data_IF_301405712975
#
_entry.id   IF_301405712975
#
_cell.length_a   1.000
_cell.length_b   1.000
_cell.length_c   1.000
_cell.angle_alpha   90.00
_cell.angle_beta   90.00
_cell.angle_gamma   90.00
#
_symmetry.space_group_name_H-M   'P 1'
#
loop_
_entity.id
_entity.type
_entity.pdbx_description
1 polymer ?
#
# COMPACT_ATOMS: atom_id res chain seq x y z
N UNK A 1 -5.60 -22.66 -15.15
CA UNK A 1 -4.95 -21.35 -15.57
C UNK A 1 -3.66 -20.91 -14.94
N UNK A 2 -3.55 -19.29 -15.73
CA UNK A 2 -2.39 -19.22 -15.70
C UNK A 2 -1.82 -17.98 -15.52
N UNK A 3 -1.21 -17.25 -14.65
CA UNK A 3 -0.64 -16.18 -13.59
C UNK A 3 0.41 -15.21 -14.58
N UNK A 4 -0.28 -14.36 -14.69
CA UNK A 4 0.68 -13.63 -15.52
C UNK A 4 1.70 -12.74 -14.79
N UNK A 5 2.75 -12.64 -14.47
CA UNK A 5 3.85 -11.33 -13.61
C UNK A 5 4.76 -10.83 -14.59
N UNK A 6 5.62 -9.80 -14.09
CA UNK A 6 6.40 -9.40 -14.75
C UNK A 6 7.87 -9.83 -14.03
N UNK A 7 8.86 -10.47 -15.17
CA UNK A 7 10.10 -10.70 -14.37
C UNK A 7 10.66 -9.05 -14.12
N UNK A 8 11.40 -8.90 -13.05
CA UNK A 8 12.44 -7.76 -12.70
C UNK A 8 13.43 -7.84 -13.85
N UNK A 9 13.45 -6.58 -15.18
CA UNK A 9 14.55 -6.66 -15.79
C UNK A 9 15.63 -5.88 -15.48
N UNK A 10 16.79 -6.53 -14.66
CA UNK A 10 17.67 -6.68 -13.69
C UNK A 10 19.24 -6.03 -14.84
N UNK A 11 18.88 -5.37 -15.68
CA UNK A 11 19.93 -4.57 -16.23
C UNK A 11 21.04 -4.00 -15.54
N UNK A 12 21.82 -3.19 -16.12
CA UNK A 12 23.02 -2.55 -15.79
C UNK A 12 22.79 -1.49 -14.97
N UNK A 13 21.60 -0.77 -15.88
CA UNK A 13 21.00 0.67 -15.66
C UNK A 13 20.71 1.03 -14.08
N UNK A 14 19.72 -0.67 -13.53
CA UNK A 14 19.43 -1.06 -12.11
C UNK A 14 19.89 -0.35 -11.01
N UNK A 15 21.41 -1.56 -11.55
CA UNK A 15 22.74 -1.41 -10.67
C UNK A 15 22.84 0.05 -10.65
N UNK A 16 23.54 0.94 -10.71
CA UNK A 16 23.62 2.51 -10.81
C UNK A 16 23.06 3.25 -10.23
N UNK A 17 21.62 2.48 -10.64
CA UNK A 17 20.15 3.95 -9.90
C UNK A 17 20.26 2.87 -7.90
N UNK A 18 20.76 1.64 -8.16
CA UNK A 18 20.84 1.70 -6.48
C UNK A 18 21.80 2.45 -5.68
N UNK A 19 23.21 2.50 -6.18
CA UNK A 19 24.00 3.41 -5.84
C UNK A 19 24.18 4.47 -5.70
N UNK A 20 23.64 5.43 -6.37
CA UNK A 20 22.36 6.74 -6.66
C UNK A 20 21.47 6.51 -5.50
N UNK A 21 20.76 5.80 -5.43
CA UNK A 21 19.61 5.77 -4.16
C UNK A 21 20.37 5.68 -2.94
N UNK A 22 21.44 4.45 -2.27
CA UNK A 22 21.78 4.60 -1.24
C UNK A 22 22.81 5.29 -0.81
N UNK A 23 23.45 6.01 -1.76
CA UNK A 23 24.14 7.58 -1.63
C UNK A 23 23.17 8.59 -0.88
N UNK A 24 22.50 8.77 -1.39
CA UNK A 24 20.91 9.76 -0.74
C UNK A 24 20.02 9.39 0.25
N UNK A 25 19.80 8.37 0.36
CA UNK A 25 19.06 7.41 1.39
C UNK A 25 19.62 6.39 2.14
N UNK A 26 20.87 6.49 2.68
CA UNK A 26 21.24 5.38 3.54
C UNK A 26 20.76 4.84 4.01
N UNK A 27 20.08 5.44 4.94
CA UNK A 27 19.46 4.60 6.17
C UNK A 27 18.44 3.75 5.76
N UNK A 28 17.58 4.03 4.63
CA UNK A 28 16.86 3.63 3.91
C UNK A 28 17.03 1.87 2.98
N UNK A 29 18.24 2.48 2.58
CA UNK A 29 19.13 1.27 2.00
C UNK A 29 19.86 0.24 2.65
N UNK A 30 20.11 0.40 3.94
CA UNK A 30 21.01 -0.20 5.14
C UNK A 30 19.19 -0.81 5.41
N UNK A 31 18.12 -0.45 5.82
CA UNK A 31 16.84 -1.28 6.56
C UNK A 31 16.47 -1.97 5.30
N UNK A 32 16.23 -2.00 3.75
CA UNK A 32 16.31 -2.57 2.91
C UNK A 32 17.09 -3.75 2.84
N UNK A 33 17.93 -3.51 2.53
CA UNK A 33 19.39 -4.56 2.92
C UNK A 33 19.11 -5.60 3.79
N UNK A 34 19.19 -4.98 5.30
CA UNK A 34 18.96 -5.61 6.24
C UNK A 34 17.62 -6.60 6.15
N UNK A 35 16.61 -6.12 5.83
CA UNK A 35 15.57 -7.57 5.52
C UNK A 35 15.50 -7.86 4.04
N UNK A 36 16.20 -7.62 3.56
CA UNK A 36 17.01 -8.49 2.39
C UNK A 36 17.75 -9.54 2.38
N UNK A 37 18.66 -9.60 3.89
CA UNK A 37 19.83 -10.18 3.76
C UNK A 37 19.50 -11.96 4.56
N UNK A 38 20.21 -12.16 3.78
CA UNK A 38 20.57 -13.92 4.01
C UNK A 38 19.87 -14.16 5.57
N UNK A 39 21.13 -13.70 6.17
CA UNK A 39 20.74 -13.77 7.79
C UNK A 39 19.25 -13.87 8.45
N UNK A 40 18.28 -13.20 7.59
CA UNK A 40 16.63 -13.33 8.55
C UNK A 40 16.10 -14.26 7.59
N UNK A 41 15.93 -14.96 6.51
CA UNK A 41 15.30 -15.43 6.09
C UNK A 41 15.73 -16.50 5.14
N UNK A 42 16.68 -16.67 4.48
CA UNK A 42 17.54 -17.57 3.67
C UNK A 42 17.13 -16.88 2.08
N UNK A 43 16.99 -17.94 1.22
CA UNK A 43 16.51 -17.89 0.07
C UNK A 43 15.32 -16.87 -0.28
N UNK A 44 14.17 -16.74 0.13
CA UNK A 44 13.20 -16.03 0.10
C UNK A 44 13.21 -14.87 0.48
N UNK A 45 14.28 -14.00 1.47
CA UNK A 45 14.73 -12.97 1.97
C UNK A 45 14.53 -11.72 1.16
N UNK A 46 14.28 -11.37 -0.19
CA UNK A 46 14.24 -10.87 -1.53
C UNK A 46 13.20 -10.15 -1.46
N UNK A 47 11.69 -11.28 -0.90
CA UNK A 47 10.32 -10.58 -1.03
C UNK A 47 9.93 -10.22 -0.06
N UNK A 48 10.32 -10.33 1.39
CA UNK A 48 10.15 -9.96 2.43
C UNK A 48 9.52 -8.36 2.77
N UNK A 49 10.19 -7.49 2.04
CA UNK A 49 9.52 -5.67 2.00
C UNK A 49 8.41 -5.84 1.50
N UNK A 50 8.52 -6.70 0.51
CA UNK A 50 7.39 -6.31 -0.86
C UNK A 50 5.79 -7.04 0.14
N UNK A 51 6.45 -7.98 0.73
CA UNK A 51 5.20 -8.96 1.55
C UNK A 51 4.55 -8.41 2.86
N UNK A 52 5.46 -7.30 3.28
CA UNK A 52 5.18 -6.94 4.49
C UNK A 52 4.22 -5.70 4.51
N UNK A 53 5.16 -4.84 3.34
CA UNK A 53 4.15 -3.33 2.76
C UNK A 53 2.73 -4.06 1.98
N UNK A 54 2.39 -5.11 1.81
CA UNK A 54 1.10 -5.51 1.19
C UNK A 54 0.22 -6.02 2.32
N UNK A 55 0.82 -6.85 3.16
CA UNK A 55 0.27 -7.47 4.43
C UNK A 55 -0.32 -5.84 5.08
N UNK A 56 0.77 -4.71 5.72
CA UNK A 56 0.40 -3.66 6.16
C UNK A 56 -0.81 -2.94 5.33
N UNK A 57 -0.70 -2.88 4.83
CA UNK A 57 -1.83 -2.12 3.31
C UNK A 57 -3.06 -2.66 3.78
N UNK A 58 -2.91 -4.17 3.41
CA UNK A 58 -4.37 -4.92 3.83
C UNK A 58 -4.78 -4.77 5.06
N UNK A 59 -4.01 -4.45 5.91
CA UNK A 59 -4.11 -4.58 7.74
C UNK A 59 -5.31 -3.19 7.68
N UNK A 60 -3.97 -1.94 7.79
CA UNK A 60 -5.13 -0.50 7.75
C UNK A 60 -6.28 -0.62 6.64
N UNK A 61 -6.13 -1.47 5.43
CA UNK A 61 -7.28 -0.80 4.52
C UNK A 61 -8.96 -1.72 5.34
N UNK A 62 -8.48 -2.93 5.97
CA UNK A 62 -9.49 -4.20 6.12
C UNK A 62 -9.73 -4.01 7.50
N UNK A 63 -8.49 -3.90 8.37
CA UNK A 63 -9.03 -4.42 9.81
C UNK A 63 -9.19 -3.08 10.10
N UNK A 64 -8.48 -1.74 10.00
CA UNK A 64 -9.01 -0.42 10.34
C UNK A 64 -9.52 0.13 10.15
N UNK A 65 -9.72 0.58 8.78
CA UNK A 65 -10.54 1.59 7.90
C UNK A 65 -11.94 0.81 8.02
N UNK A 66 -11.75 -0.50 7.39
CA UNK A 66 -13.29 -1.56 6.82
C UNK A 66 -14.21 -1.56 8.02
N UNK A 67 -13.20 -1.94 9.13
CA UNK A 67 -13.90 -2.67 10.34
C UNK A 67 -14.31 -1.13 11.43
N UNK A 68 -13.63 0.24 10.84
CA UNK A 68 -14.70 1.25 11.54
C UNK A 68 -15.47 2.01 10.53
N UNK A 69 -15.05 1.76 9.51
CA UNK A 69 -16.39 2.00 8.78
C UNK A 69 -17.79 1.46 9.01
N UNK A 70 -17.63 -0.29 9.38
CA UNK A 70 -19.20 -0.66 8.82
C UNK A 70 -19.38 -0.51 10.83
N UNK A 71 -18.49 -0.01 11.43
CA UNK A 71 -18.96 -0.11 12.76
C UNK A 71 -19.45 0.95 13.00
N UNK A 72 -19.57 2.68 12.46
CA UNK A 72 -20.09 3.36 12.69
C UNK A 72 -21.65 3.53 11.34
N UNK A 73 -21.21 3.17 10.63
CA UNK A 73 -22.20 2.68 9.53
C UNK A 73 -22.26 1.53 9.02
N UNK A 74 -23.28 0.72 9.56
CA UNK A 74 -22.93 -0.79 8.71
C UNK A 74 -23.72 -1.39 7.76
N UNK A 75 -24.48 0.12 7.12
CA UNK A 75 -25.00 -0.20 5.78
C UNK A 75 -24.53 0.65 4.33
N UNK A 76 -23.09 0.97 5.01
CA UNK A 76 -22.48 1.98 4.02
C UNK A 76 -21.32 0.41 2.77
N UNK A 77 -22.04 0.73 1.71
CA UNK A 77 -21.07 -0.51 0.77
C UNK A 77 -19.76 0.35 0.69
N UNK A 78 -18.95 -1.06 0.67
CA UNK A 78 -17.69 -0.43 0.51
C UNK A 78 -17.19 -2.00 -0.09
N UNK A 79 -16.75 -0.85 -1.49
CA UNK A 79 -15.38 -2.06 -2.11
C UNK A 79 -14.01 -1.56 -2.29
N UNK A 80 -13.08 -2.36 -1.71
CA UNK A 80 -11.47 -2.40 -1.56
C UNK A 80 -11.01 -2.79 -2.86
N UNK A 81 -10.43 -1.83 -3.73
CA UNK A 81 -9.39 -2.08 -4.64
C UNK A 81 -7.80 -1.97 -4.00
N UNK A 82 -7.17 -2.51 -3.62
CA UNK A 82 -5.77 -2.24 -3.25
C UNK A 82 -5.50 -1.32 -1.86
N UNK A 83 -5.37 -0.53 -2.41
CA UNK A 83 -5.14 0.79 -1.29
C UNK A 83 -6.49 1.62 -1.92
N UNK A 84 -7.27 1.29 -2.83
CA UNK A 84 -8.45 2.37 -3.32
C UNK A 84 -9.95 1.77 -2.03
N UNK A 85 -10.44 2.45 -2.26
CA UNK A 85 -11.84 3.10 -1.61
C UNK A 85 -12.64 3.13 -2.34
N UNK A 86 -14.41 2.22 -2.91
CA UNK A 86 -15.42 2.66 -3.25
C UNK A 86 -16.26 2.59 -2.35
N UNK A 87 -17.08 3.87 -2.29
CA UNK A 87 -18.70 4.21 -1.20
C UNK A 87 -19.41 4.54 -2.80
N UNK A 88 -20.40 4.25 -1.62
CA UNK A 88 -21.81 5.49 -2.51
C UNK A 88 -21.63 6.74 -2.17
N UNK A 89 -22.34 7.37 -3.34
CA UNK A 89 -22.32 8.74 -3.42
C UNK A 89 -22.55 9.38 -2.25
N UNK A 90 -22.40 10.08 -1.21
CA UNK A 90 -22.92 10.86 0.06
C UNK A 90 -22.48 10.40 1.20
N UNK A 91 -21.44 9.35 1.05
CA UNK A 91 -20.18 8.69 1.81
C UNK A 91 -18.70 9.12 2.06
N UNK A 92 -18.73 10.03 1.11
CA UNK A 92 -17.37 10.02 0.43
C UNK A 92 -16.76 11.11 1.45
N UNK A 93 -17.16 11.71 2.47
CA UNK A 93 -16.37 13.19 3.62
C UNK A 93 -16.34 12.21 4.54
N UNK A 94 -17.31 11.44 5.27
CA UNK A 94 -16.98 10.13 5.90
C UNK A 94 -15.87 9.30 5.62
N UNK A 95 -16.41 8.36 4.97
CA UNK A 95 -14.92 6.97 4.60
C UNK A 95 -13.55 8.48 4.35
N UNK A 96 -13.66 9.34 3.96
CA UNK A 96 -12.18 10.36 3.90
C UNK A 96 -11.94 10.49 5.54
N UNK A 97 -12.48 10.89 6.55
CA UNK A 97 -12.31 11.43 7.22
C UNK A 97 -11.72 10.03 8.48
N UNK A 98 -12.25 8.97 8.14
CA UNK A 98 -12.08 7.10 8.69
C UNK A 98 -10.48 7.32 8.14
N UNK A 99 -10.45 7.37 6.41
CA UNK A 99 -9.23 6.90 5.99
C UNK A 99 -7.95 7.97 7.28
N UNK A 100 -8.51 9.49 6.63
CA UNK A 100 -7.05 9.86 7.61
C UNK A 100 -6.47 9.79 8.93
N UNK A 101 -7.53 9.77 9.49
CA UNK A 101 -7.83 9.56 11.06
C UNK A 101 -6.77 7.85 11.36
N UNK A 102 -7.23 7.24 10.65
CA UNK A 102 -6.63 6.05 10.97
C UNK A 102 -5.28 6.08 10.75
N UNK A 103 -4.94 6.34 8.81
CA UNK A 103 -3.83 6.27 8.69
C UNK A 103 -2.80 7.40 9.39
N UNK A 104 -3.34 8.09 9.88
CA UNK A 104 -2.70 8.98 11.15
C UNK A 104 -1.91 8.54 12.19
N UNK A 105 -3.22 7.73 12.86
CA UNK A 105 -2.90 6.78 13.99
C UNK A 105 -1.99 5.55 13.49
N UNK A 106 -1.84 5.28 12.46
CA UNK A 106 -1.05 3.54 12.02
C UNK A 106 0.10 4.00 11.90
N UNK A 107 0.34 5.25 11.08
CA UNK A 107 1.70 5.44 10.61
C UNK A 107 2.12 7.18 11.09
N UNK A 108 1.38 7.76 11.43
CA UNK A 108 1.72 9.19 12.15
C UNK A 108 1.42 10.15 11.11
N UNK A 109 1.34 10.01 9.65
CA UNK A 109 0.97 10.63 8.38
C UNK A 109 -0.51 10.51 8.32
N UNK A 110 -1.31 12.08 8.20
CA UNK A 110 -2.50 11.67 7.47
C UNK A 110 -2.10 11.72 5.67
N UNK A 111 -2.76 10.48 4.61
CA UNK A 111 -2.51 10.68 3.28
C UNK A 111 -3.48 11.84 2.74
N UNK A 112 -3.08 12.04 1.30
CA UNK A 112 -3.36 12.91 0.60
C UNK A 112 -4.77 12.28 0.23
N UNK A 113 -5.80 11.87 0.48
CA UNK A 113 -7.10 11.76 -0.18
C UNK A 113 -7.58 11.96 -1.53
N UNK A 114 -8.07 11.53 -3.06
CA UNK A 114 -8.63 12.08 -3.76
C UNK A 114 -9.82 11.56 -4.52
N UNK A 115 -10.98 12.47 -4.66
CA UNK A 115 -12.05 11.97 -4.30
C UNK A 115 -12.43 11.79 -5.88
N UNK A 116 -12.86 10.38 -6.81
CA UNK A 116 -13.21 11.11 -8.22
C UNK A 116 -14.85 10.05 -8.78
N UNK A 117 -15.76 10.62 -9.67
CA UNK A 117 -16.54 9.87 -9.57
C UNK A 117 -16.51 8.41 -10.13
N UNK A 118 -16.87 7.44 -9.38
CA UNK A 118 -16.89 5.94 -10.67
C UNK A 118 -17.45 5.85 -11.77
N UNK A 119 -16.94 5.95 -12.51
CA UNK A 119 -18.26 6.48 -13.89
C UNK A 119 -17.34 5.51 -15.25
N UNK A 120 -18.15 4.53 -16.43
CA UNK A 120 -17.44 4.06 -17.37
C UNK A 120 -17.18 5.93 -18.31
N UNK A 121 -15.91 5.74 -18.63
CA UNK A 121 -15.12 6.75 -19.86
C UNK A 121 -16.32 6.09 -21.02
N UNK A 122 -16.80 7.28 -21.07
CA UNK A 122 -17.52 7.56 -22.55
C UNK A 122 -16.69 7.00 -23.48
N UNK A 123 -17.23 5.97 -24.40
CA UNK A 123 -16.63 5.18 -25.51
C UNK A 123 -16.45 6.37 -26.91
#
# INVERSE_FOLDING_TARGET
MAVFYSKVNGGPYIKERKKIFARHFPTVAAFLDLLKGKNFLGEDSHTLPVVLLQRLESHLMLDRIGKRIAAWNPNCPMFFIHDNLVVLEGYEAFAETIIKEEMKKCIGIAPVVAVEPWTSKAA
#
